data_IF_668272549793
#
_entry.id   IF_668272549793
#
_cell.length_a   1.000
_cell.length_b   1.000
_cell.length_c   1.000
_cell.angle_alpha   90.00
_cell.angle_beta   90.00
_cell.angle_gamma   90.00
#
_symmetry.space_group_name_H-M   'P 1'
#
loop_
_entity.id
_entity.type
_entity.pdbx_description
1 polymer ?
#
# COMPACT_ATOMS: atom_id res chain seq x y z
N UNK A 1 9.60 39.44 -24.44
CA UNK A 1 10.26 38.27 -23.57
C UNK A 1 9.87 37.05 -24.08
N UNK A 2 10.65 36.06 -23.55
CA UNK A 2 10.59 34.22 -24.24
C UNK A 2 10.80 33.97 -22.55
N UNK A 3 10.23 32.75 -21.96
CA UNK A 3 10.16 32.11 -21.15
C UNK A 3 11.77 31.47 -21.24
N UNK A 4 12.59 31.78 -19.76
CA UNK A 4 13.92 30.88 -19.58
C UNK A 4 13.66 30.21 -19.61
N UNK A 5 12.78 29.00 -19.10
CA UNK A 5 12.72 27.75 -19.37
C UNK A 5 12.09 26.81 -20.86
N UNK A 6 10.78 27.28 -21.41
CA UNK A 6 10.68 27.29 -22.43
C UNK A 6 10.77 27.72 -24.07
N UNK A 7 11.57 28.87 -23.64
CA UNK A 7 11.33 29.81 -24.76
C UNK A 7 10.37 30.29 -25.35
N UNK A 8 8.99 30.07 -24.79
CA UNK A 8 7.92 30.50 -25.28
C UNK A 8 7.65 31.85 -25.32
N UNK A 9 7.05 32.68 -26.31
CA UNK A 9 6.72 34.04 -26.40
C UNK A 9 5.73 34.59 -25.41
N UNK A 10 4.32 33.42 -25.21
CA UNK A 10 3.13 33.74 -24.67
C UNK A 10 3.39 34.04 -22.88
N UNK A 11 3.78 34.99 -22.20
CA UNK A 11 4.05 35.91 -21.47
C UNK A 11 3.34 36.33 -20.97
N UNK A 12 2.59 36.85 -19.49
CA UNK A 12 1.30 37.11 -18.77
C UNK A 12 1.85 37.35 -17.53
N UNK A 13 1.98 39.19 -17.21
CA UNK A 13 1.91 39.74 -15.86
C UNK A 13 1.40 38.96 -14.93
N UNK A 14 1.96 38.29 -14.03
CA UNK A 14 1.44 37.77 -12.84
C UNK A 14 2.56 37.88 -11.00
N UNK A 15 1.45 39.24 -10.74
CA UNK A 15 1.66 40.29 -9.86
C UNK A 15 3.04 40.86 -9.24
N UNK A 16 3.55 41.04 -8.69
CA UNK A 16 4.64 41.46 -8.03
C UNK A 16 5.35 40.91 -7.15
N UNK A 17 6.76 41.10 -7.01
CA UNK A 17 7.55 40.97 -5.89
C UNK A 17 8.69 42.26 -5.67
N UNK A 18 9.06 42.24 -4.20
CA UNK A 18 9.45 43.15 -4.08
C UNK A 18 8.84 44.33 -4.53
N UNK A 19 9.75 45.33 -5.79
CA UNK A 19 9.01 46.47 -6.43
C UNK A 19 9.51 45.84 -8.42
N UNK A 20 9.60 44.49 -8.33
CA UNK A 20 9.90 44.03 -9.92
C UNK A 20 8.30 42.95 -10.05
N UNK A 21 8.26 43.42 -11.23
CA UNK A 21 6.86 42.45 -12.22
C UNK A 21 7.29 41.21 -12.30
N UNK A 22 6.45 40.19 -11.93
CA UNK A 22 6.30 38.50 -12.08
C UNK A 22 5.97 38.60 -12.95
N UNK A 23 5.97 37.45 -13.97
CA UNK A 23 5.81 37.02 -15.44
C UNK A 23 5.32 35.43 -15.23
N UNK A 24 4.77 35.02 -15.54
CA UNK A 24 4.07 33.37 -15.99
C UNK A 24 4.15 33.49 -17.39
N UNK A 25 4.76 32.47 -17.43
CA UNK A 25 3.99 31.30 -19.01
C UNK A 25 3.33 30.60 -19.44
N UNK A 26 2.78 30.92 -20.30
CA UNK A 26 0.99 30.06 -20.62
C UNK A 26 1.63 28.90 -20.78
N UNK A 27 2.54 28.60 -21.60
CA UNK A 27 3.19 27.08 -22.20
C UNK A 27 3.70 26.23 -21.18
N UNK A 28 4.56 26.85 -19.96
CA UNK A 28 5.01 25.89 -18.89
C UNK A 28 4.52 26.31 -17.02
N UNK A 29 3.84 27.28 -17.59
CA UNK A 29 3.68 27.56 -16.11
C UNK A 29 4.78 28.58 -15.14
N UNK A 30 6.23 28.21 -16.00
CA UNK A 30 7.11 28.86 -15.10
C UNK A 30 6.76 30.42 -14.75
N UNK A 31 7.25 30.94 -13.46
CA UNK A 31 7.46 32.24 -13.14
C UNK A 31 8.51 32.93 -12.69
N UNK A 32 8.52 33.81 -13.53
CA UNK A 32 9.86 34.90 -13.07
C UNK A 32 10.12 36.15 -13.19
N UNK A 33 11.20 36.57 -13.39
CA UNK A 33 11.08 38.33 -12.95
C UNK A 33 12.03 38.57 -14.36
N UNK A 34 11.52 39.90 -14.74
CA UNK A 34 12.46 40.58 -15.91
C UNK A 34 13.61 40.82 -15.41
N UNK A 35 14.87 40.35 -15.28
CA UNK A 35 16.55 40.87 -15.39
C UNK A 35 16.60 42.27 -15.97
N UNK A 36 17.09 43.46 -15.16
CA UNK A 36 17.43 44.83 -15.68
C UNK A 36 18.43 44.86 -16.93
N UNK A 37 17.78 44.90 -18.46
CA UNK A 37 18.63 45.70 -19.11
C UNK A 37 19.63 46.53 -18.64
N UNK A 38 20.66 45.68 -19.03
CA UNK A 38 22.36 46.08 -18.54
C UNK A 38 22.35 47.38 -19.42
N UNK A 39 22.31 48.88 -18.51
CA UNK A 39 22.74 50.21 -19.18
C UNK A 39 23.97 49.96 -19.09
N UNK A 40 24.49 50.79 -20.61
CA UNK A 40 25.83 50.52 -21.35
C UNK A 40 26.61 51.50 -20.25
N UNK A 41 28.01 50.54 -19.71
CA UNK A 41 29.08 51.22 -19.47
C UNK A 41 30.17 50.86 -20.13
N UNK A 42 30.49 52.39 -20.73
CA UNK A 42 32.03 52.30 -21.40
C UNK A 42 33.51 52.37 -21.07
N UNK A 43 33.69 51.40 -21.83
CA UNK A 43 35.52 51.66 -21.59
C UNK A 43 35.93 50.96 -20.00
N UNK A 44 36.82 49.77 -20.76
CA UNK A 44 38.60 49.87 -20.44
C UNK A 44 38.47 48.50 -20.09
N UNK A 45 39.45 47.56 -21.04
CA UNK A 45 40.14 46.41 -20.67
C UNK A 45 40.75 46.52 -19.99
N UNK A 46 40.77 45.45 -19.07
CA UNK A 46 42.31 44.66 -18.67
C UNK A 46 41.97 42.88 -18.66
N UNK A 47 42.89 42.40 -18.83
CA UNK A 47 42.83 40.76 -19.25
C UNK A 47 42.07 40.13 -18.70
N UNK A 48 41.66 38.63 -19.20
CA UNK A 48 41.10 37.92 -18.47
C UNK A 48 41.29 37.27 -17.14
N UNK A 49 41.12 37.16 -16.24
CA UNK A 49 41.20 36.75 -15.18
C UNK A 49 40.51 35.28 -15.02
N UNK A 50 41.64 34.19 -15.56
CA UNK A 50 40.55 32.98 -15.47
C UNK A 50 39.80 32.64 -14.18
N UNK A 51 38.40 32.87 -14.25
CA UNK A 51 37.99 31.99 -13.04
C UNK A 51 37.82 30.62 -13.51
N UNK A 52 38.07 30.19 -12.22
CA UNK A 52 38.22 28.57 -12.58
C UNK A 52 37.06 27.63 -13.01
N UNK A 53 37.05 27.28 -13.86
CA UNK A 53 35.70 26.47 -14.62
C UNK A 53 35.79 25.08 -13.81
N UNK A 54 35.29 24.83 -12.49
CA UNK A 54 35.04 23.77 -12.03
C UNK A 54 33.87 22.91 -13.06
N UNK A 55 34.62 22.73 -13.75
CA UNK A 55 33.42 21.57 -14.55
C UNK A 55 33.34 20.58 -13.94
N UNK A 56 32.46 19.72 -13.57
CA UNK A 56 32.71 18.64 -12.34
C UNK A 56 32.44 17.78 -13.56
N UNK A 57 34.05 16.21 -13.05
CA UNK A 57 34.20 15.12 -13.63
C UNK A 57 32.95 14.67 -14.14
N UNK A 58 32.45 14.45 -15.53
CA UNK A 58 31.40 13.50 -16.06
C UNK A 58 31.47 12.21 -15.44
N UNK A 59 32.71 11.55 -15.38
CA UNK A 59 32.76 10.18 -15.11
C UNK A 59 32.12 10.24 -13.01
N UNK A 60 32.80 11.38 -12.60
CA UNK A 60 31.59 11.69 -11.22
C UNK A 60 30.41 11.92 -11.00
N UNK A 61 30.18 12.31 -12.27
CA UNK A 61 28.53 12.73 -12.39
C UNK A 61 27.56 11.29 -12.76
N UNK A 62 28.37 10.92 -13.52
CA UNK A 62 28.25 9.62 -13.96
C UNK A 62 27.79 8.29 -12.72
N UNK A 63 28.76 8.35 -11.53
CA UNK A 63 29.37 7.56 -10.66
C UNK A 63 28.08 7.67 -9.49
N UNK A 64 28.00 9.15 -9.15
CA UNK A 64 26.65 9.73 -8.78
C UNK A 64 25.59 9.11 -8.78
N UNK A 65 25.73 9.64 -10.18
CA UNK A 65 23.97 9.05 -10.79
C UNK A 65 23.47 7.39 -10.78
N UNK A 66 24.48 6.61 -10.79
CA UNK A 66 24.16 5.37 -10.23
C UNK A 66 24.14 4.85 -9.16
N UNK A 67 24.17 5.70 -8.47
CA UNK A 67 24.69 5.63 -6.74
C UNK A 67 23.13 6.14 -6.17
N UNK A 68 22.67 7.30 -6.81
CA UNK A 68 21.50 7.83 -6.14
C UNK A 68 20.85 6.95 -6.99
N UNK A 69 20.54 6.11 -8.17
CA UNK A 69 19.49 5.06 -8.28
C UNK A 69 19.53 3.64 -7.74
N UNK A 70 20.98 3.22 -6.98
CA UNK A 70 20.59 2.45 -6.31
C UNK A 70 20.29 2.76 -4.68
N UNK A 71 20.52 3.70 -4.41
CA UNK A 71 19.62 4.25 -2.77
C UNK A 71 18.42 4.19 -3.38
N UNK A 72 17.48 4.64 -3.94
CA UNK A 72 16.48 4.97 -4.25
C UNK A 72 15.42 4.01 -4.21
N UNK A 73 16.10 2.82 -5.14
CA UNK A 73 15.94 1.29 -5.21
C UNK A 73 16.04 0.59 -3.71
N UNK A 74 16.95 0.74 -3.42
CA UNK A 74 17.27 0.12 -1.75
C UNK A 74 16.19 0.47 -0.98
N UNK A 75 15.72 1.88 -0.23
CA UNK A 75 14.52 2.88 0.10
C UNK A 75 13.45 2.30 -0.11
N UNK A 76 12.86 1.83 -1.70
CA UNK A 76 11.77 1.14 -1.68
C UNK A 76 11.49 0.12 -1.26
N UNK A 77 12.61 -0.66 -1.40
CA UNK A 77 12.76 -2.11 -0.72
C UNK A 77 12.46 -2.14 0.59
N UNK A 78 13.33 -1.76 1.07
CA UNK A 78 13.23 -1.31 2.60
C UNK A 78 11.76 -1.21 3.02
N UNK A 79 11.41 -0.10 2.75
CA UNK A 79 9.88 0.53 2.50
C UNK A 79 8.91 -0.60 2.91
N UNK A 80 8.85 -1.52 1.10
CA UNK A 80 7.92 -2.35 1.31
C UNK A 80 7.87 -3.74 1.92
N UNK A 81 9.56 -3.75 2.94
CA UNK A 81 9.81 -4.55 3.60
C UNK A 81 9.43 -4.60 5.20
N UNK A 82 9.65 -3.47 5.43
CA UNK A 82 8.75 -2.77 6.98
C UNK A 82 7.26 -2.84 6.60
N UNK A 83 6.57 -2.41 5.41
CA UNK A 83 5.19 -1.92 5.64
C UNK A 83 4.51 -3.79 5.87
N UNK A 84 5.36 -5.09 4.67
CA UNK A 84 5.15 -6.02 5.20
C UNK A 84 4.75 -6.92 6.39
N UNK A 85 6.18 -6.26 7.26
CA UNK A 85 6.74 -7.21 8.51
C UNK A 85 5.44 -6.46 9.38
N UNK A 86 5.33 -4.97 9.34
CA UNK A 86 4.37 -4.16 10.26
C UNK A 86 2.92 -4.85 9.96
N UNK A 87 2.58 -5.08 8.63
CA UNK A 87 1.07 -5.89 8.42
C UNK A 87 0.83 -7.31 8.95
N UNK A 88 2.07 -8.23 8.53
CA UNK A 88 2.27 -9.44 9.47
C UNK A 88 2.28 -9.68 11.07
N UNK A 89 3.36 -8.57 11.62
CA UNK A 89 3.03 -8.39 12.71
C UNK A 89 1.63 -7.73 13.68
N UNK A 90 1.00 -6.88 13.13
CA UNK A 90 -0.44 -6.57 13.43
C UNK A 90 -1.55 -8.05 13.18
N UNK A 91 -1.19 -8.51 12.13
CA UNK A 91 -2.04 -9.67 12.03
C UNK A 91 -2.10 -10.47 12.99
N UNK A 92 -0.66 -11.29 13.27
CA UNK A 92 -0.58 -11.86 14.84
C UNK A 92 -0.74 -11.64 15.58
N UNK A 93 -0.76 -10.56 16.07
CA UNK A 93 -1.95 -10.04 17.55
C UNK A 93 -2.97 -9.71 17.52
N UNK A 94 -3.52 -9.74 16.28
CA UNK A 94 -4.79 -9.97 16.15
C UNK A 94 -5.50 -10.85 16.04
N UNK A 95 -4.58 -12.24 15.16
CA UNK A 95 -5.09 -13.18 14.48
C UNK A 95 -6.52 -13.66 15.37
N UNK A 96 -6.17 -14.05 16.71
CA UNK A 96 -7.50 -14.55 17.06
C UNK A 96 -8.77 -13.63 16.79
N UNK A 97 -8.86 -12.26 16.98
CA UNK A 97 -10.02 -11.50 16.17
C UNK A 97 -10.35 -11.78 14.67
N UNK A 98 -9.64 -11.67 13.75
CA UNK A 98 -9.19 -11.75 12.46
C UNK A 98 -9.85 -12.95 12.01
N UNK A 99 -9.47 -14.10 12.24
CA UNK A 99 -10.13 -15.38 12.28
C UNK A 99 -11.32 -15.97 12.73
N UNK A 100 -11.70 -14.98 13.78
CA UNK A 100 -13.11 -15.44 14.33
C UNK A 100 -14.06 -14.37 13.69
N UNK A 101 -14.29 -13.22 13.33
CA UNK A 101 -14.63 -11.99 13.39
C UNK A 101 -16.20 -12.42 12.41
N UNK A 102 -15.41 -13.63 11.02
CA UNK A 102 -16.53 -13.75 10.13
C UNK A 102 -17.41 -14.71 10.50
N UNK A 103 -17.36 -15.30 11.32
CA UNK A 103 -17.91 -16.68 12.22
C UNK A 103 -19.00 -15.76 13.16
N UNK A 104 -18.44 -14.91 13.88
CA UNK A 104 -19.66 -14.17 14.52
C UNK A 104 -20.27 -13.66 13.87
N UNK A 105 -20.23 -12.84 12.43
CA UNK A 105 -21.12 -11.92 11.60
C UNK A 105 -22.23 -13.55 11.39
N UNK A 106 -21.80 -14.36 10.67
CA UNK A 106 -22.44 -15.62 10.24
C UNK A 106 -23.21 -16.15 11.48
N UNK A 107 -23.13 -16.11 12.75
CA UNK A 107 -23.68 -16.54 13.83
C UNK A 107 -24.87 -15.57 14.08
N UNK A 108 -24.76 -14.20 14.02
CA UNK A 108 -25.23 -13.38 14.51
C UNK A 108 -26.30 -13.10 13.27
N UNK A 109 -26.46 -13.41 11.86
CA UNK A 109 -27.27 -13.30 10.92
C UNK A 109 -27.51 -14.22 11.20
N UNK A 110 -27.38 -15.95 11.30
CA UNK A 110 -28.60 -16.93 11.04
C UNK A 110 -29.13 -16.95 12.45
N UNK A 111 -29.15 -16.10 13.66
CA UNK A 111 -30.23 -15.91 15.07
C UNK A 111 -30.46 -14.49 14.88
N UNK A 112 -31.28 -14.20 14.34
CA UNK A 112 -32.23 -12.67 14.27
C UNK A 112 -32.60 -12.24 15.68
N UNK A 113 -32.89 -13.41 17.01
CA UNK A 113 -33.15 -13.02 17.98
C UNK A 113 -31.91 -12.67 18.70
N UNK A 114 -30.51 -13.03 18.58
CA UNK A 114 -29.59 -12.31 19.01
C UNK A 114 -29.60 -10.49 19.08
N UNK A 115 -29.33 -9.77 20.56
CA UNK A 115 -29.30 -8.32 20.51
C UNK A 115 -28.10 -8.01 19.59
N UNK A 116 -27.69 -8.41 19.19
CA UNK A 116 -25.83 -8.18 18.32
C UNK A 116 -26.37 -8.14 17.08
N UNK A 117 -27.01 -7.98 16.55
CA UNK A 117 -27.43 -7.64 15.03
C UNK A 117 -26.67 -5.97 14.65
N UNK A 118 -26.88 -5.16 15.34
CA UNK A 118 -26.22 -4.19 15.22
C UNK A 118 -24.41 -3.90 15.11
N UNK A 119 -24.26 -4.93 15.85
CA UNK A 119 -22.69 -5.05 16.38
C UNK A 119 -21.87 -5.77 14.71
N UNK A 120 -22.45 -6.01 13.45
CA UNK A 120 -22.31 -6.49 12.62
C UNK A 120 -21.46 -5.30 11.87
N UNK A 121 -22.33 -4.29 11.93
CA UNK A 121 -21.25 -3.27 11.20
C UNK A 121 -19.92 -2.71 11.71
N UNK A 122 -19.40 -3.07 13.00
CA UNK A 122 -18.47 -2.73 13.93
C UNK A 122 -17.78 -3.36 12.98
N UNK A 123 -17.79 -4.76 12.55
CA UNK A 123 -17.01 -5.25 11.73
C UNK A 123 -16.49 -5.42 10.01
N UNK A 124 -17.50 -4.48 9.87
CA UNK A 124 -17.10 -3.83 8.60
C UNK A 124 -15.63 -2.82 8.12
N UNK A 125 -14.80 -2.72 9.29
CA UNK A 125 -13.48 -2.19 9.03
C UNK A 125 -12.30 -3.15 8.96
N UNK A 126 -12.49 -4.32 9.61
CA UNK A 126 -11.80 -5.50 9.55
C UNK A 126 -12.10 -6.37 8.02
N UNK A 127 -13.21 -6.24 7.81
CA UNK A 127 -13.33 -6.41 6.13
C UNK A 127 -12.19 -5.72 5.09
N UNK A 128 -12.52 -4.32 5.80
CA UNK A 128 -11.57 -3.50 4.55
C UNK A 128 -10.33 -3.99 4.93
N UNK A 129 -10.15 -4.05 6.48
CA UNK A 129 -8.67 -4.31 6.72
C UNK A 129 -7.85 -5.44 5.88
N UNK A 130 -8.55 -6.16 5.74
CA UNK A 130 -8.36 -7.95 5.47
C UNK A 130 -8.15 -7.51 3.90
N UNK A 131 -9.27 -6.93 3.26
CA UNK A 131 -8.70 -6.52 1.60
C UNK A 131 -7.76 -5.69 1.10
N UNK A 132 -7.65 -4.69 1.91
CA UNK A 132 -6.25 -3.63 2.02
C UNK A 132 -5.30 -4.45 2.25
N UNK A 133 -4.58 -5.79 2.55
CA UNK A 133 -3.68 -6.34 2.49
C UNK A 133 -3.75 -7.31 1.55
N UNK A 134 -4.68 -7.51 1.03
CA UNK A 134 -4.56 -8.63 0.08
C UNK A 134 -4.54 -10.13 0.08
N UNK A 135 -4.96 -10.46 1.81
CA UNK A 135 -5.17 -11.52 2.38
C UNK A 135 -6.67 -12.40 1.59
N UNK A 136 -6.18 -14.12 1.44
CA UNK A 136 -7.34 -14.54 0.68
C UNK A 136 -7.81 -15.56 1.77
N UNK A 137 -9.03 -15.73 1.99
CA UNK A 137 -9.77 -16.44 3.06
C UNK A 137 -9.60 -17.83 2.49
N UNK A 138 -9.27 -19.34 3.77
CA UNK A 138 -9.82 -20.00 3.51
C UNK A 138 -11.00 -20.55 3.79
N UNK A 139 -11.97 -20.11 2.44
CA UNK A 139 -13.52 -21.00 2.84
C UNK A 139 -14.51 -20.15 3.47
N UNK A 140 -15.67 -20.52 3.25
CA UNK A 140 -16.22 -19.03 4.31
C UNK A 140 -17.05 -19.92 5.46
N UNK A 141 -17.14 -18.99 6.38
CA UNK A 141 -17.83 -19.47 7.87
C UNK A 141 -19.24 -20.61 7.65
N UNK A 142 -18.67 -21.74 8.26
CA UNK A 142 -19.97 -22.81 8.09
C UNK A 142 -20.09 -23.55 6.84
N UNK A 143 -19.03 -23.18 6.02
CA UNK A 143 -19.36 -24.05 4.70
C UNK A 143 -18.52 -25.62 4.76
N UNK A 144 -19.28 -26.52 4.54
CA UNK A 144 -18.54 -27.66 4.23
C UNK A 144 -17.74 -28.09 3.11
N UNK A 145 -16.13 -28.48 3.65
CA UNK A 145 -15.53 -28.46 2.90
C UNK A 145 -15.00 -30.09 2.97
N UNK A 146 -13.55 -30.37 1.80
CA UNK A 146 -13.21 -31.83 2.62
C UNK A 146 -12.31 -31.62 3.22
N UNK A 147 -11.69 -31.93 4.08
CA UNK A 147 -10.00 -31.86 5.12
C UNK A 147 -9.38 -32.10 4.25
N UNK A 148 -8.43 -30.44 4.35
CA UNK A 148 -7.21 -30.88 3.35
C UNK A 148 -6.86 -30.03 4.53
N UNK A 149 -5.17 -31.34 5.08
CA UNK A 149 -4.68 -31.01 6.20
C UNK A 149 -3.05 -29.95 6.05
N UNK A 150 -3.02 -29.28 4.99
CA UNK A 150 -2.64 -28.53 3.98
C UNK A 150 -2.95 -26.80 4.81
N UNK A 151 -4.26 -27.09 4.59
CA UNK A 151 -5.32 -26.15 4.59
C UNK A 151 -6.07 -25.95 5.59
N UNK A 152 -5.88 -26.73 6.61
CA UNK A 152 -6.81 -26.74 7.94
C UNK A 152 -6.62 -27.18 8.88
N UNK A 153 -7.03 -27.00 10.13
CA UNK A 153 -6.69 -27.54 11.37
C UNK A 153 -7.79 -28.32 11.64
N UNK A 154 -8.10 -29.53 12.07
CA UNK A 154 -8.74 -30.14 13.19
C UNK A 154 -9.24 -29.48 14.01
N UNK A 155 -10.51 -29.74 15.02
CA UNK A 155 -10.17 -29.63 16.28
C UNK A 155 -9.93 -30.63 16.82
N UNK A 156 -9.84 -31.62 16.11
CA UNK A 156 -9.45 -33.52 16.91
C UNK A 156 -8.46 -33.84 16.07
N UNK A 157 -7.44 -34.84 16.55
CA UNK A 157 -6.43 -34.95 15.63
C UNK A 157 -6.51 -36.10 14.48
N UNK A 158 -7.52 -36.44 14.87
CA UNK A 158 -8.70 -38.46 13.76
C UNK A 158 -9.34 -37.62 12.80
N UNK A 159 -8.81 -36.77 12.06
CA UNK A 159 -9.33 -36.18 11.27
C UNK A 159 -8.67 -36.76 9.73
N UNK A 160 -9.32 -37.61 8.89
CA UNK A 160 -8.96 -38.09 7.51
C UNK A 160 -9.17 -36.99 6.70
N UNK A 161 -7.92 -36.71 5.26
CA UNK A 161 -8.16 -35.89 4.47
C UNK A 161 -9.25 -36.33 3.62
N UNK A 162 -9.92 -35.90 3.08
CA UNK A 162 -11.05 -35.64 2.37
C UNK A 162 -12.70 -35.90 2.87
N UNK A 163 -12.19 -36.45 4.02
CA UNK A 163 -13.52 -36.08 5.59
C UNK A 163 -14.87 -34.60 5.32
N UNK A 164 -15.57 -35.05 5.06
CA UNK A 164 -16.53 -33.89 5.00
C UNK A 164 -16.27 -32.90 6.44
N UNK A 165 -15.63 -31.75 6.32
CA UNK A 165 -15.65 -31.11 7.86
C UNK A 165 -16.31 -29.34 7.67
N UNK A 166 -16.59 -28.75 8.36
CA UNK A 166 -17.07 -27.34 8.67
C UNK A 166 -16.22 -26.28 8.72
N UNK A 167 -15.84 -25.38 8.15
CA UNK A 167 -14.78 -24.28 8.24
C UNK A 167 -15.99 -23.71 9.36
N UNK A 168 -14.81 -23.49 10.81
CA UNK A 168 -15.24 -23.10 12.39
C UNK A 168 -14.80 -21.60 12.31
N UNK A 169 -13.74 -21.30 12.11
CA UNK A 169 -12.70 -20.08 11.96
C UNK A 169 -12.03 -20.17 10.46
N UNK A 170 -12.06 -18.84 10.07
CA UNK A 170 -11.55 -18.57 8.97
C UNK A 170 -9.97 -18.72 8.70
N UNK A 171 -9.26 -19.49 7.77
CA UNK A 171 -8.06 -19.48 7.59
C UNK A 171 -7.44 -18.17 6.57
N UNK A 172 -6.16 -18.27 6.70
CA UNK A 172 -5.74 -17.01 5.27
C UNK A 172 -4.35 -17.83 4.69
N UNK A 173 -4.55 -16.57 3.51
CA UNK A 173 -3.36 -17.66 2.82
C UNK A 173 -2.81 -15.84 2.00
N UNK A 174 -1.35 -15.95 1.60
CA UNK A 174 -1.05 -14.58 0.85
C UNK A 174 -0.71 -15.12 -0.72
N UNK A 175 -1.11 -14.04 -1.55
CA UNK A 175 -0.96 -14.44 -2.95
C UNK A 175 0.41 -13.88 -3.90
N UNK A 176 0.73 -14.60 -4.55
CA UNK A 176 2.14 -14.41 -5.03
C UNK A 176 2.16 -13.05 -5.76
N UNK A 177 3.71 -12.36 -6.06
CA UNK A 177 3.50 -11.04 -6.83
C UNK A 177 3.10 -10.89 -8.39
N UNK A 178 2.82 -12.19 -8.79
CA UNK A 178 1.92 -12.40 -10.22
C UNK A 178 0.15 -12.66 -9.93
N UNK A 179 -0.46 -12.18 -8.72
CA UNK A 179 -2.05 -12.41 -7.91
C UNK A 179 -2.12 -14.38 -8.44
N UNK A 180 -1.38 -15.19 -8.21
CA UNK A 180 -2.16 -16.59 -8.33
C UNK A 180 -1.69 -16.71 -6.72
N UNK A 181 -2.56 -17.84 -6.43
CA UNK A 181 -2.32 -17.94 -4.99
C UNK A 181 -1.08 -18.46 -5.03
N UNK A 182 0.00 -18.45 -4.04
CA UNK A 182 0.80 -18.89 -3.13
C UNK A 182 0.51 -19.64 -2.19
N UNK A 183 0.62 -20.79 -2.12
CA UNK A 183 0.51 -21.63 -0.79
C UNK A 183 1.17 -21.58 0.25
N UNK A 184 1.32 -20.12 0.65
CA UNK A 184 2.17 -19.64 1.61
C UNK A 184 0.17 -19.15 2.79
N UNK A 185 0.09 -20.20 3.37
CA UNK A 185 -1.04 -20.28 4.33
C UNK A 185 -0.07 -19.20 5.95
N UNK A 186 -0.88 -17.97 6.07
CA UNK A 186 -0.55 -17.25 7.22
C UNK A 186 -0.91 -18.38 8.10
N UNK A 187 -1.77 -18.98 8.29
CA UNK A 187 -2.89 -19.78 9.00
C UNK A 187 -3.93 -20.56 8.62
N UNK A 188 -4.07 -21.71 9.19
CA UNK A 188 -4.76 -22.59 8.63
C UNK A 188 -6.66 -22.01 8.80
N UNK A 189 -7.28 -22.28 8.60
CA UNK A 189 -8.73 -22.69 8.60
C UNK A 189 -9.16 -23.56 9.83
N UNK A 190 -9.85 -23.43 10.77
CA UNK A 190 -10.18 -24.33 11.80
C UNK A 190 -11.27 -24.90 11.27
N UNK A 191 -11.60 -26.81 11.94
CA UNK A 191 -12.73 -26.76 11.24
C UNK A 191 -13.15 -28.13 11.88
N UNK A 192 -13.86 -28.69 12.00
CA UNK A 192 -15.11 -29.59 12.81
C UNK A 192 -15.99 -30.29 11.97
N UNK A 193 -16.39 -31.84 12.41
CA UNK A 193 -17.20 -32.11 11.91
C UNK A 193 -18.85 -31.42 12.32
N UNK A 194 -18.91 -31.13 13.04
CA UNK A 194 -20.08 -30.41 13.57
C UNK A 194 -19.91 -28.94 14.11
N UNK A 195 -21.33 -28.31 13.56
CA UNK A 195 -21.66 -26.93 13.71
C UNK A 195 -21.94 -26.90 15.05
N UNK A 196 -21.72 -25.57 15.53
CA UNK A 196 -22.25 -25.48 16.96
C UNK A 196 -23.83 -25.38 16.99
N UNK A 197 -24.58 -25.45 18.13
CA UNK A 197 -25.96 -25.69 17.91
C UNK A 197 -26.76 -24.55 17.45
N UNK A 198 -26.56 -23.25 17.84
CA UNK A 198 -26.74 -22.47 17.14
C UNK A 198 -27.28 -22.50 15.65
N UNK A 199 -26.15 -23.06 15.03
CA UNK A 199 -26.20 -23.04 13.71
C UNK A 199 -27.60 -23.97 13.04
N UNK A 200 -27.42 -25.08 13.90
CA UNK A 200 -28.39 -26.21 13.49
C UNK A 200 -29.61 -26.06 13.89
N UNK A 201 -29.75 -24.87 14.40
CA UNK A 201 -31.60 -25.00 14.89
C UNK A 201 -31.80 -25.72 16.02
N UNK A 202 -31.28 -26.20 16.64
CA UNK A 202 -31.69 -27.02 18.03
C UNK A 202 -31.70 -25.63 19.15
N UNK A 203 -32.89 -25.09 19.16
CA UNK A 203 -33.50 -25.14 20.01
C UNK A 203 -33.17 -25.83 21.73
N UNK A 204 -32.11 -25.50 22.50
CA UNK A 204 -32.45 -25.88 23.98
C UNK A 204 -34.11 -25.89 24.28
#
# INVERSE_FOLDING_TARGET
>A
MKCPTCAATEIIKNGWYRDRQRYRCKTCGYRFIESPLKKSQKNSKPAPKTVPKETADPDQIAALTQECLRLRQELETQSDRLQRDHQQNTFRLLQSLLTQYRSVQQMIRSNPNLPAQNLIALFTPLDNLMQNWGYIPIGEPWQQVPFNPQHHQGDRPDLTPGEPVYIRFIGYQVPDLSGNVVEQILVPAKVSRTLPAIATGASS
#
